data_IF_453651609701
#
_entry.id   IF_453651609701
#
_cell.length_a   1.000
_cell.length_b   1.000
_cell.length_c   1.000
_cell.angle_alpha   90.00
_cell.angle_beta   90.00
_cell.angle_gamma   90.00
#
_symmetry.space_group_name_H-M   'P 1'
#
loop_
_entity.id
_entity.type
_entity.pdbx_description
1 polymer ?
#
# COMPACT_ATOMS: atom_id res chain seq x y z
N UNK A 1 12.62 -4.97 16.39
CA UNK A 1 13.45 -3.44 17.03
C UNK A 1 12.37 -2.69 17.96
N UNK A 2 13.12 -2.10 19.24
CA UNK A 2 12.42 -1.39 19.76
C UNK A 2 12.25 0.15 19.00
N UNK A 3 11.17 0.81 18.66
CA UNK A 3 11.49 2.64 18.39
C UNK A 3 10.32 3.15 18.91
N UNK A 4 10.18 2.51 20.32
CA UNK A 4 9.31 3.28 20.98
C UNK A 4 9.35 4.82 21.64
N UNK A 5 8.74 5.60 22.27
CA UNK A 5 8.56 6.69 22.80
C UNK A 5 9.77 7.76 21.59
N UNK A 6 9.37 7.50 20.81
CA UNK A 6 9.92 8.41 19.70
C UNK A 6 8.66 9.85 19.26
N UNK A 7 9.20 10.83 18.57
CA UNK A 7 8.21 11.34 17.95
C UNK A 7 8.29 11.78 16.29
N UNK A 8 7.28 11.17 15.96
CA UNK A 8 7.40 10.74 14.37
C UNK A 8 6.49 11.71 13.27
N UNK A 9 6.08 13.29 14.21
CA UNK A 9 6.68 14.02 13.08
C UNK A 9 4.68 14.44 13.10
N UNK A 10 3.92 13.31 13.65
CA UNK A 10 1.85 12.92 13.49
C UNK A 10 2.02 12.47 15.10
N UNK A 11 1.02 12.72 15.09
CA UNK A 11 -0.09 12.01 16.25
C UNK A 11 -0.83 10.63 15.87
N UNK A 12 -0.88 10.70 14.49
CA UNK A 12 -1.76 9.72 14.08
C UNK A 12 -0.97 8.50 13.96
N UNK A 13 -1.55 7.17 14.78
CA UNK A 13 -0.86 5.83 14.47
C UNK A 13 -0.83 5.13 12.86
N UNK A 14 -1.78 5.11 12.14
CA UNK A 14 -2.20 4.87 10.88
C UNK A 14 -1.08 5.74 10.24
N UNK A 15 -0.81 7.43 10.47
CA UNK A 15 0.02 7.66 10.05
C UNK A 15 1.87 7.33 9.76
N UNK A 16 2.37 6.79 10.69
CA UNK A 16 3.09 6.23 11.49
C UNK A 16 3.84 5.06 10.92
N UNK A 17 2.71 4.32 10.80
CA UNK A 17 2.60 2.97 10.47
C UNK A 17 2.78 2.90 8.87
N UNK A 18 1.89 4.20 8.25
CA UNK A 18 2.57 4.29 6.54
C UNK A 18 3.84 5.07 6.37
N UNK A 19 4.93 5.24 7.18
CA UNK A 19 5.91 5.57 6.98
C UNK A 19 7.04 4.85 7.51
N UNK A 20 6.89 3.77 8.47
CA UNK A 20 7.72 3.04 8.90
C UNK A 20 7.66 1.89 8.05
N UNK A 21 8.59 1.06 7.50
CA UNK A 21 9.00 -0.45 6.54
C UNK A 21 9.70 -1.33 7.68
N UNK A 22 8.71 -2.28 7.85
CA UNK A 22 9.53 -3.13 8.62
C UNK A 22 8.87 -4.66 7.78
N UNK A 23 8.46 -5.37 9.30
CA UNK A 23 8.49 -6.83 8.73
C UNK A 23 7.16 -7.11 8.36
N UNK A 24 5.99 -5.98 8.13
CA UNK A 24 4.59 -6.03 8.13
C UNK A 24 4.67 -5.85 6.35
N UNK A 25 5.90 -5.04 6.34
CA UNK A 25 5.61 -4.59 4.66
C UNK A 25 6.69 -5.89 3.48
N UNK A 26 7.80 -6.44 4.31
CA UNK A 26 8.62 -7.23 3.72
C UNK A 26 9.34 -8.00 4.88
N UNK A 27 8.95 -9.44 4.49
CA UNK A 27 8.84 -10.44 5.97
C UNK A 27 10.60 -10.95 6.69
N UNK A 28 11.58 -10.56 5.20
CA UNK A 28 12.56 -10.61 5.99
C UNK A 28 13.45 -8.72 6.74
N UNK A 29 12.76 -8.12 6.95
CA UNK A 29 12.74 -7.05 7.76
C UNK A 29 12.58 -7.38 9.69
N UNK A 30 13.07 -6.79 10.25
CA UNK A 30 13.08 -6.64 11.31
C UNK A 30 11.52 -5.92 12.14
N UNK A 31 10.64 -6.44 12.77
CA UNK A 31 9.14 -5.64 13.09
C UNK A 31 10.05 -4.25 14.08
N UNK A 32 9.31 -3.00 13.94
CA UNK A 32 9.35 -1.76 14.25
C UNK A 32 8.08 -1.85 15.40
N UNK A 33 8.87 -2.32 16.81
CA UNK A 33 8.07 -1.62 18.07
C UNK A 33 8.09 0.01 18.09
N UNK A 34 6.82 0.92 17.17
CA UNK A 34 6.81 2.00 17.93
C UNK A 34 6.03 1.87 19.08
N UNK A 35 5.13 1.50 19.39
CA UNK A 35 4.24 1.64 20.43
C UNK A 35 4.75 1.58 22.15
N UNK A 36 4.68 2.57 22.76
CA UNK A 36 3.79 3.81 22.72
C UNK A 36 4.74 4.92 22.12
N UNK A 37 4.00 6.01 21.32
CA UNK A 37 4.80 7.25 20.76
C UNK A 37 4.12 8.45 20.91
N UNK A 38 4.85 9.57 20.95
CA UNK A 38 4.56 10.80 20.97
C UNK A 38 3.29 11.31 20.45
N UNK A 39 2.67 12.11 20.97
CA UNK A 39 1.44 12.67 19.91
C UNK A 39 1.99 13.92 19.21
N UNK A 40 2.79 14.51 20.20
CA UNK A 40 3.36 16.39 19.96
C UNK A 40 4.85 16.27 19.97
N UNK A 41 5.80 17.10 19.46
CA UNK A 41 7.10 17.77 19.38
C UNK A 41 7.36 17.59 20.67
N UNK A 42 6.47 18.54 21.45
CA UNK A 42 6.46 19.48 22.63
C UNK A 42 6.98 18.26 23.50
N UNK A 43 8.17 18.49 24.11
CA UNK A 43 8.55 17.68 25.47
C UNK A 43 8.38 17.88 26.72
N UNK A 44 8.02 19.26 26.70
CA UNK A 44 7.68 19.89 27.93
C UNK A 44 6.39 19.64 28.79
N UNK A 45 6.71 19.53 30.45
CA UNK A 45 5.46 18.96 30.97
C UNK A 45 4.63 20.76 31.37
N UNK A 46 3.38 21.32 31.01
CA UNK A 46 3.37 22.44 31.00
C UNK A 46 2.60 22.29 32.14
N UNK A 47 2.82 23.10 32.83
CA UNK A 47 2.67 23.40 34.50
C UNK A 47 1.11 23.36 34.87
N UNK A 48 0.54 24.04 34.26
CA UNK A 48 -0.79 23.91 34.01
C UNK A 48 -1.89 22.96 33.22
N UNK A 49 -1.07 21.68 32.97
CA UNK A 49 -2.03 21.01 32.08
C UNK A 49 -1.71 19.51 32.92
N UNK A 50 -2.98 18.66 32.90
CA UNK A 50 -2.90 17.30 33.54
C UNK A 50 -2.32 16.14 32.96
N UNK A 51 -0.68 15.73 33.04
CA UNK A 51 -0.28 14.97 31.86
C UNK A 51 -0.43 13.94 31.97
N UNK A 52 -1.58 13.14 32.87
CA UNK A 52 -1.65 11.59 32.86
C UNK A 52 -2.19 10.98 31.73
N UNK A 53 -2.68 11.43 30.69
CA UNK A 53 -2.95 10.49 29.29
C UNK A 53 -2.83 11.49 27.89
N UNK A 54 -1.27 12.73 27.88
CA UNK A 54 -1.73 13.80 26.69
C UNK A 54 -1.07 13.72 26.13
N UNK A 55 0.31 13.04 25.85
CA UNK A 55 1.58 13.29 25.02
C UNK A 55 2.26 11.79 24.90
N UNK A 56 1.48 10.50 25.15
CA UNK A 56 1.84 9.06 24.33
C UNK A 56 0.33 8.81 24.08
N UNK A 57 0.60 7.98 22.96
CA UNK A 57 -0.59 7.36 22.44
C UNK A 57 0.35 6.14 22.20
N UNK A 58 -0.94 5.33 22.33
CA UNK A 58 -0.67 3.72 21.79
C UNK A 58 -1.10 3.65 20.62
N UNK A 59 -0.11 2.45 19.64
CA UNK A 59 -0.57 2.26 18.28
C UNK A 59 -1.25 1.05 18.67
N UNK A 60 -2.40 0.73 17.80
CA UNK A 60 -3.41 -0.03 17.20
C UNK A 60 -2.85 -0.92 16.06
N UNK A 61 -2.78 -2.25 16.52
CA UNK A 61 -2.59 -2.88 15.49
C UNK A 61 -4.13 -3.46 14.52
N UNK A 62 -3.58 -2.74 13.19
CA UNK A 62 -4.62 -2.61 12.34
C UNK A 62 -4.93 -3.77 11.30
N UNK A 63 -5.30 -5.25 11.59
CA UNK A 63 -5.61 -5.84 10.29
C UNK A 63 -5.82 -5.90 8.94
N UNK A 64 -5.24 -6.52 8.76
CA UNK A 64 -5.84 -6.39 7.04
C UNK A 64 -6.80 -7.12 6.67
N UNK A 65 -7.54 -6.29 5.50
CA UNK A 65 -8.81 -5.96 4.89
C UNK A 65 -8.94 -7.37 4.29
N UNK A 66 -9.98 -7.99 4.17
CA UNK A 66 -9.99 -9.63 3.36
C UNK A 66 -9.64 -8.89 1.49
N UNK A 67 -10.34 -7.68 0.87
CA UNK A 67 -9.99 -7.39 0.50
C UNK A 67 -8.45 -7.06 -0.36
N UNK A 68 -7.41 -6.51 0.58
CA UNK A 68 -6.59 -6.16 0.63
C UNK A 68 -5.36 -6.35 1.83
N UNK A 69 -4.67 -7.98 0.85
CA UNK A 69 -3.89 -8.25 2.27
C UNK A 69 -2.75 -7.70 2.11
N UNK A 70 -2.05 -7.84 3.52
CA UNK A 70 -0.78 -7.88 3.78
C UNK A 70 -0.46 -7.88 5.10
N UNK A 71 1.02 -7.96 5.44
CA UNK A 71 1.61 -7.72 6.90
C UNK A 71 1.42 -9.34 7.61
N UNK A 72 1.24 -9.19 8.95
CA UNK A 72 0.44 -10.27 9.70
C UNK A 72 -0.83 -10.16 9.22
N UNK A 73 -1.59 -11.12 9.57
CA UNK A 73 -3.05 -11.48 9.53
C UNK A 73 -3.33 -12.89 10.94
N UNK A 74 -4.15 -11.89 11.94
CA UNK A 74 -4.29 -12.92 13.18
C UNK A 74 -5.78 -13.17 12.82
N UNK A 75 -6.65 -12.62 12.17
CA UNK A 75 -7.92 -13.12 12.05
C UNK A 75 -8.40 -14.13 10.63
N UNK A 76 -9.12 -15.07 10.87
CA UNK A 76 -9.25 -16.15 9.63
C UNK A 76 -10.10 -15.06 8.78
N UNK A 77 -9.85 -15.05 7.71
CA UNK A 77 -10.67 -14.46 6.60
C UNK A 77 -10.62 -15.32 5.35
N UNK A 78 -12.08 -15.36 5.14
CA UNK A 78 -12.92 -15.89 3.59
C UNK A 78 -12.78 -14.90 2.31
N UNK A 79 -11.97 -15.47 1.21
CA UNK A 79 -11.82 -14.96 0.38
C UNK A 79 -13.21 -15.95 -0.70
N UNK A 80 -13.76 -14.90 -0.79
CA UNK A 80 -15.71 -15.67 -1.86
C UNK A 80 -15.69 -15.27 -3.21
N UNK A 81 -16.17 -15.57 -3.97
CA UNK A 81 -16.21 -15.05 -5.76
C UNK A 81 -17.72 -14.39 -5.37
N UNK A 82 -17.61 -13.16 -5.83
CA UNK A 82 -18.85 -12.56 -5.71
C UNK A 82 -19.65 -12.88 -7.30
N UNK A 83 -20.83 -13.70 -6.61
CA UNK A 83 -21.59 -14.08 -8.29
C UNK A 83 -22.64 -13.38 -8.03
N UNK A 84 -22.96 -12.04 -7.57
CA UNK A 84 -24.23 -11.08 -7.62
C UNK A 84 -24.25 -10.49 -8.60
N UNK A 85 -26.05 -10.55 -9.05
CA UNK A 85 -26.18 -9.76 -10.79
C UNK A 85 -26.75 -8.26 -10.11
N UNK A 86 -26.88 -7.52 -11.15
CA UNK A 86 -27.22 -5.90 -10.43
C UNK A 86 -29.25 -6.24 -10.87
N UNK A 87 -29.99 -6.01 -9.78
CA UNK A 87 -31.20 -6.38 -10.03
C UNK A 87 -32.56 -5.68 -10.91
N UNK A 88 -31.73 -5.46 -10.91
CA UNK A 88 -32.08 -4.21 -12.43
C UNK A 88 -31.38 -4.01 -13.62
N UNK A 89 -32.44 -4.29 -14.70
CA UNK A 89 -32.01 -4.11 -16.36
C UNK A 89 -31.21 -3.22 -16.29
N UNK A 90 -30.13 -3.15 -16.94
CA UNK A 90 -29.30 -4.16 -17.67
C UNK A 90 -29.10 -5.40 -17.24
N UNK A 91 -29.06 -5.92 -16.25
CA UNK A 91 -28.34 -7.49 -15.87
C UNK A 91 -27.14 -7.23 -15.67
N UNK A 92 -26.45 -6.30 -15.30
CA UNK A 92 -24.86 -6.23 -15.39
C UNK A 92 -24.08 -7.50 -14.13
N UNK A 93 -23.27 -7.94 -14.57
CA UNK A 93 -22.56 -8.52 -12.98
C UNK A 93 -22.30 -7.37 -12.63
N UNK A 94 -22.32 -7.31 -11.22
CA UNK A 94 -21.57 -5.92 -10.04
C UNK A 94 -20.19 -6.41 -10.15
N UNK A 95 -19.57 -5.10 -10.73
CA UNK A 95 -17.99 -5.24 -11.33
C UNK A 95 -17.29 -5.92 -9.87
N UNK A 96 -16.52 -6.88 -10.32
CA UNK A 96 -15.96 -7.88 -10.04
C UNK A 96 -14.41 -7.40 -9.24
N UNK A 97 -14.36 -6.66 -8.06
CA UNK A 97 -12.61 -6.13 -7.36
C UNK A 97 -11.96 -7.24 -7.25
N UNK A 98 -10.57 -7.92 -7.77
CA UNK A 98 -10.06 -9.14 -7.25
C UNK A 98 -9.32 -8.71 -6.00
N UNK A 99 -9.02 -10.30 -5.20
CA UNK A 99 -8.44 -9.87 -4.44
C UNK A 99 -6.90 -9.45 -4.34
N UNK A 100 -6.17 -9.00 -3.81
CA UNK A 100 -4.91 -8.17 -3.49
C UNK A 100 -4.29 -8.55 -2.46
N UNK A 101 -2.97 -8.87 -3.14
CA UNK A 101 -1.65 -8.92 -1.47
C UNK A 101 -0.97 -7.79 -2.11
N UNK A 102 -0.79 -6.98 -1.66
CA UNK A 102 -0.40 -5.70 -1.62
C UNK A 102 1.15 -5.73 -1.17
N UNK A 103 1.74 -6.34 -0.14
CA UNK A 103 3.02 -6.47 0.74
C UNK A 103 2.93 -7.68 0.73
N UNK A 104 3.73 -8.30 1.66
CA UNK A 104 4.40 -9.75 2.26
C UNK A 104 3.04 -10.22 3.27
N UNK A 105 2.37 -11.13 2.86
CA UNK A 105 1.19 -11.53 3.48
C UNK A 105 1.77 -12.71 5.02
N UNK A 106 1.63 -12.86 6.08
CA UNK A 106 2.13 -13.46 7.21
C UNK A 106 0.58 -13.99 7.18
N UNK A 107 0.24 -15.53 7.71
CA UNK A 107 -0.51 -15.62 8.07
C UNK A 107 -0.35 -16.58 9.48
N UNK A 108 -0.95 -15.63 10.42
CA UNK A 108 -0.44 -15.89 11.98
C UNK A 108 -1.06 -17.39 12.17
N UNK A 109 0.11 -17.84 13.18
CA UNK A 109 -0.76 -19.17 13.83
C UNK A 109 -2.38 -19.14 14.51
N UNK A 110 -3.26 -19.67 14.50
CA UNK A 110 -4.27 -19.48 14.96
C UNK A 110 -4.86 -18.84 13.21
N UNK A 111 -5.01 -17.95 12.55
CA UNK A 111 -5.95 -17.60 11.82
C UNK A 111 -5.65 -18.42 10.53
N UNK A 112 -6.79 -18.84 9.47
CA UNK A 112 -7.09 -19.00 8.35
C UNK A 112 -7.64 -18.45 7.70
N UNK A 113 -6.92 -18.86 6.61
CA UNK A 113 -7.24 -17.93 5.16
C UNK A 113 -7.94 -18.84 4.24
N UNK A 114 -8.63 -18.93 4.44
CA UNK A 114 -9.77 -19.47 3.45
C UNK A 114 -10.42 -18.74 1.76
N UNK A 115 -9.80 -19.70 0.61
CA UNK A 115 -9.64 -19.03 -0.76
C UNK A 115 -10.58 -20.26 -1.54
N UNK A 116 -12.25 -19.31 -1.76
CA UNK A 116 -12.88 -20.19 -2.30
C UNK A 116 -12.79 -20.65 -3.56
N UNK A 117 -13.34 -21.83 -4.33
CA UNK A 117 -13.18 -21.80 -5.95
C UNK A 117 -13.65 -20.60 -6.96
N UNK A 118 -12.93 -20.41 -7.70
CA UNK A 118 -12.91 -19.79 -9.14
C UNK A 118 -12.25 -17.95 -8.47
N UNK A 119 -12.06 -17.81 -7.29
CA UNK A 119 -11.45 -16.64 -6.61
C UNK A 119 -9.92 -16.45 -7.52
N UNK A 120 -10.03 -14.93 -8.13
CA UNK A 120 -8.82 -14.81 -8.49
C UNK A 120 -8.14 -13.39 -7.68
N UNK A 121 -6.91 -13.70 -7.44
CA UNK A 121 -5.91 -13.03 -6.61
C UNK A 121 -4.90 -12.44 -7.16
N UNK A 122 -4.93 -11.20 -7.08
CA UNK A 122 -4.06 -10.29 -7.47
C UNK A 122 -2.75 -10.12 -6.62
N UNK A 123 -1.15 -10.48 -6.99
CA UNK A 123 -0.59 -10.76 -5.96
C UNK A 123 0.55 -9.29 -6.45
N UNK A 124 0.86 -8.45 -5.89
CA UNK A 124 2.34 -7.44 -6.01
C UNK A 124 3.37 -7.90 -6.49
N UNK A 125 4.34 -7.10 -7.31
CA UNK A 125 5.67 -7.78 -7.58
C UNK A 125 6.36 -7.55 -6.16
N UNK A 126 7.56 -8.78 -5.94
CA UNK A 126 8.37 -8.84 -4.75
C UNK A 126 7.83 -9.11 -3.93
N UNK A 127 6.06 -9.93 -3.79
CA UNK A 127 5.29 -9.99 -2.63
C UNK A 127 5.80 -11.57 -2.00
N UNK A 128 5.72 -12.11 -0.99
CA UNK A 128 5.84 -13.40 -0.44
C UNK A 128 4.86 -13.71 0.24
N UNK A 129 3.93 -15.14 0.33
CA UNK A 129 3.10 -15.39 1.54
C UNK A 129 4.06 -16.65 2.37
N UNK A 130 3.79 -16.59 3.71
CA UNK A 130 4.35 -17.28 4.17
C UNK A 130 3.21 -17.63 5.46
N UNK A 131 2.63 -18.80 5.37
CA UNK A 131 2.22 -19.58 5.98
C UNK A 131 2.49 -20.29 7.49
N UNK A 132 2.08 -19.66 8.47
CA UNK A 132 2.55 -20.10 9.70
C UNK A 132 1.10 -21.04 10.56
N UNK A 133 -0.62 -20.30 10.39
CA UNK A 133 -1.57 -20.86 10.78
C UNK A 133 -2.06 -21.73 9.55
N UNK A 134 -3.47 -21.53 8.63
CA UNK A 134 -4.02 -22.75 7.32
C UNK A 134 -3.95 -21.44 6.64
N UNK A 135 -4.14 -22.19 5.30
CA UNK A 135 -4.10 -21.65 4.14
C UNK A 135 -5.23 -22.87 3.11
N UNK A 136 -6.08 -22.69 3.60
CA UNK A 136 -7.22 -23.80 2.54
C UNK A 136 -7.74 -23.02 1.37
N UNK A 137 -7.45 -23.92 0.32
CA UNK A 137 -7.36 -23.11 -0.83
C UNK A 137 -8.27 -24.39 -1.66
N UNK A 138 -9.98 -24.43 -1.66
CA UNK A 138 -11.20 -25.20 -1.96
C UNK A 138 -11.13 -24.82 -4.06
N UNK A 139 -10.03 -25.36 -4.58
CA UNK A 139 -10.19 -25.39 -5.74
C UNK A 139 -10.90 -26.45 -6.70
N UNK A 140 -11.48 -26.15 -7.81
CA UNK A 140 -12.17 -27.54 -8.53
C UNK A 140 -11.68 -27.60 -9.49
N UNK A 141 -11.63 -27.93 -10.68
CA UNK A 141 -10.77 -28.63 -11.92
C UNK A 141 -11.72 -27.03 -12.89
N UNK A 142 -13.00 -27.06 -12.48
CA UNK A 142 -13.98 -25.93 -13.56
C UNK A 142 -13.89 -24.80 -13.08
N UNK A 143 -13.33 -24.40 -11.77
CA UNK A 143 -12.84 -23.32 -10.81
C UNK A 143 -12.43 -23.26 -10.22
N UNK A 144 -10.74 -23.07 -10.98
CA UNK A 144 -9.64 -22.68 -10.58
C UNK A 144 -9.33 -21.76 -9.60
N UNK A 145 -8.83 -21.52 -8.46
CA UNK A 145 -8.48 -20.06 -7.55
C UNK A 145 -6.70 -19.78 -8.64
N UNK A 146 -7.02 -18.59 -9.07
CA UNK A 146 -5.80 -17.94 -9.84
C UNK A 146 -5.63 -16.98 -9.42
N UNK A 147 -3.72 -17.24 -9.24
CA UNK A 147 -3.10 -16.03 -9.12
C UNK A 147 -2.42 -14.96 -9.75
N UNK A 148 -2.55 -14.16 -9.87
CA UNK A 148 -2.15 -13.30 -11.42
C UNK A 148 -1.24 -11.83 -11.07
N UNK A 149 -0.37 -12.04 -11.85
CA UNK A 149 0.67 -10.60 -11.07
C UNK A 149 -0.76 -9.35 -11.76
N UNK A 150 -0.44 -8.28 -10.78
CA UNK A 150 -0.77 -7.12 -10.87
C UNK A 150 -0.94 -6.61 -12.37
N UNK A 151 -2.09 -6.03 -12.57
CA UNK A 151 -1.99 -5.42 -14.28
C UNK A 151 -1.47 -3.99 -13.94
N UNK A 152 -0.30 -3.74 -15.01
CA UNK A 152 0.57 -2.29 -14.91
C UNK A 152 -0.59 -0.80 -14.96
N UNK A 153 -1.65 -0.99 -15.22
CA UNK A 153 -2.64 0.53 -15.01
C UNK A 153 -3.25 0.47 -13.84
N UNK A 154 -3.71 -1.22 -12.91
CA UNK A 154 -3.34 -0.92 -12.22
C UNK A 154 -3.28 -0.61 -10.55
N UNK A 155 -1.73 -1.05 -11.25
CA UNK A 155 -0.24 -0.82 -10.08
C UNK A 155 -0.13 0.80 -9.93
N UNK A 156 0.25 1.51 -11.51
CA UNK A 156 0.12 2.88 -11.23
C UNK A 156 -1.00 3.62 -10.74
N UNK A 157 -2.13 3.50 -10.73
CA UNK A 157 -3.20 3.94 -10.20
C UNK A 157 -3.07 3.89 -8.49
N UNK A 158 -2.52 2.35 -7.69
CA UNK A 158 -2.57 2.37 -6.90
C UNK A 158 -0.78 2.81 -6.17
N UNK A 159 -0.02 2.94 -6.35
CA UNK A 159 1.10 3.59 -6.22
C UNK A 159 1.07 4.75 -5.66
N UNK A 160 0.33 5.78 -6.65
CA UNK A 160 0.02 6.98 -6.02
C UNK A 160 -0.78 7.33 -5.17
N UNK A 161 -1.89 6.29 -4.79
CA UNK A 161 -2.40 6.46 -3.66
C UNK A 161 -2.25 6.20 -2.25
N UNK A 162 -1.11 4.73 -2.35
CA UNK A 162 -0.18 4.17 -1.48
C UNK A 162 0.64 5.58 -0.95
N UNK A 163 0.39 6.23 0.30
CA UNK A 163 1.25 7.51 0.99
C UNK A 163 2.45 6.81 0.89
N UNK A 164 3.56 6.86 0.31
CA UNK A 164 4.84 6.47 0.26
C UNK A 164 5.54 7.59 0.48
N UNK A 165 6.31 7.52 1.98
CA UNK A 165 6.93 8.98 2.04
C UNK A 165 5.98 10.58 2.01
N UNK A 166 5.92 10.96 3.31
CA UNK A 166 5.66 12.42 3.12
C UNK A 166 7.07 12.88 2.89
N UNK A 167 6.38 13.34 1.44
CA UNK A 167 7.52 14.05 0.89
C UNK A 167 7.36 15.47 1.44
N UNK A 168 8.32 15.43 2.99
CA UNK A 168 8.91 16.99 3.06
C UNK A 168 8.81 17.64 2.02
N UNK A 169 7.81 18.66 2.17
CA UNK A 169 7.95 20.17 1.42
C UNK A 169 9.63 20.86 1.18
N UNK A 170 10.43 20.31 1.12
CA UNK A 170 11.56 20.71 1.26
C UNK A 170 11.40 21.58 -0.20
N UNK A 171 11.30 22.38 -0.48
CA UNK A 171 11.43 23.81 -1.54
C UNK A 171 12.91 23.21 -2.33
N UNK A 172 12.84 22.61 -2.73
CA UNK A 172 13.69 22.46 -3.87
C UNK A 172 13.01 22.94 -5.08
N UNK A 173 13.58 24.26 -4.81
CA UNK A 173 13.48 25.01 -6.76
C UNK A 173 13.70 23.99 -7.83
N UNK A 174 12.74 23.46 -8.15
CA UNK A 174 12.54 22.61 -9.15
C UNK A 174 13.38 23.57 -10.32
N UNK A 175 14.50 23.59 -10.81
CA UNK A 175 15.19 23.92 -11.79
C UNK A 175 14.95 23.43 -12.56
N UNK A 176 13.81 23.06 -13.51
CA UNK A 176 13.55 22.41 -14.90
C UNK A 176 15.19 22.07 -15.67
N UNK A 177 15.49 20.78 -15.61
CA UNK A 177 15.84 20.38 -16.83
C UNK A 177 15.16 20.19 -17.61
N UNK A 178 14.64 21.24 -18.38
CA UNK A 178 14.39 20.72 -19.43
C UNK A 178 15.08 19.49 -20.24
N UNK A 179 14.43 18.53 -20.60
CA UNK A 179 15.14 17.20 -21.53
C UNK A 179 15.45 17.73 -22.66
N UNK A 180 17.03 17.26 -22.74
CA UNK A 180 17.65 17.81 -23.99
C UNK A 180 17.05 17.47 -25.25
N UNK A 181 16.16 16.47 -25.34
CA UNK A 181 15.68 15.84 -26.39
C UNK A 181 14.71 16.72 -27.06
N UNK A 182 13.97 17.42 -26.11
CA UNK A 182 13.25 18.56 -26.60
C UNK A 182 13.52 19.79 -27.41
N UNK A 183 15.03 19.69 -26.88
CA UNK A 183 15.59 20.80 -27.29
C UNK A 183 16.28 20.91 -28.57
N UNK A 184 16.86 19.65 -28.92
CA UNK A 184 17.23 18.74 -30.17
C UNK A 184 16.63 18.54 -31.32
N UNK A 185 15.00 18.50 -31.21
CA UNK A 185 13.93 18.66 -31.67
C UNK A 185 13.26 20.00 -32.62
N UNK A 186 13.59 21.07 -31.47
CA UNK A 186 13.12 22.53 -31.67
C UNK A 186 14.13 23.04 -32.46
N UNK A 187 15.74 22.69 -32.46
CA UNK A 187 16.53 23.45 -33.00
C UNK A 187 16.80 22.57 -34.49
N UNK A 188 16.19 21.66 -34.71
CA UNK A 188 16.50 20.76 -36.07
C UNK A 188 15.13 21.45 -36.81
N UNK A 189 13.73 21.32 -36.14
CA UNK A 189 12.70 22.11 -36.74
C UNK A 189 13.48 24.01 -37.55
N UNK A 190 13.67 24.54 -36.56
CA UNK A 190 13.88 25.78 -36.64
C UNK A 190 15.41 25.76 -37.78
N UNK A 191 16.36 25.18 -38.02
CA UNK A 191 16.96 25.13 -39.00
C UNK A 191 16.41 24.71 -40.69
N UNK A 192 15.58 24.05 -40.31
CA UNK A 192 14.80 23.25 -41.81
C UNK A 192 13.79 24.40 -42.14
N UNK A 193 13.35 25.28 -41.28
CA UNK A 193 12.73 26.55 -41.67
C UNK A 193 13.21 27.48 -42.02
N UNK A 194 14.64 28.13 -41.58
CA UNK A 194 15.84 28.88 -42.36
C UNK A 194 15.68 28.63 -43.84
N UNK A 195 16.45 27.22 -44.61
CA UNK A 195 16.55 26.48 -45.45
C UNK A 195 15.46 26.89 -46.48
N UNK A 196 14.77 27.61 -45.93
CA UNK A 196 13.13 27.28 -46.85
C UNK A 196 13.08 28.55 -47.60
N UNK A 197 13.85 29.54 -47.26
CA UNK A 197 13.52 30.84 -47.86
C UNK A 197 15.03 31.35 -48.82
N UNK A 198 15.37 30.62 -49.26
CA UNK A 198 16.71 31.11 -49.44
C UNK A 198 16.63 30.48 -51.05
N UNK A 199 15.62 30.70 -52.09
CA UNK A 199 15.82 30.51 -53.53
C UNK A 199 15.76 32.18 -54.23
#
# INVERSE_FOLDING_TARGET
MNVSYNWWGTGNDAEVAQRVFDFDDWNTFTLADFSPFYVTNELFINFWWKPRKGQLANATYSEPSAQDLKGRMFESKNLTLLRERWPVFPNYYKPFRPYRITRDLTIMPGATLWIERGVEVHVWPNVRILVLGDLIADATYWEPIRFKPINTTEFDEMRGKIGTRYKRSTIYLKRRKRSDVGQRIQRWQRSKRANRFVD
#
